data_IF_850170745489
#
_entry.id   IF_850170745489
#
_cell.length_a   1.000
_cell.length_b   1.000
_cell.length_c   1.000
_cell.angle_alpha   90.00
_cell.angle_beta   90.00
_cell.angle_gamma   90.00
#
_symmetry.space_group_name_H-M   'P 1'
#
loop_
_entity.id
_entity.type
_entity.pdbx_description
1 polymer ?
#
# COMPACT_ATOMS: atom_id res chain seq x y z
N UNK A 1 46.48 -27.64 -15.61
CA UNK A 1 44.96 -27.43 -16.83
C UNK A 1 43.47 -27.37 -15.44
N UNK A 2 43.73 -27.82 -14.29
CA UNK A 2 42.49 -27.68 -13.48
C UNK A 2 41.76 -27.14 -13.07
N UNK A 3 42.32 -25.54 -13.20
CA UNK A 3 42.37 -24.35 -12.51
C UNK A 3 41.04 -23.56 -13.58
N UNK A 4 41.05 -23.52 -15.07
CA UNK A 4 40.26 -23.78 -15.97
C UNK A 4 38.91 -23.85 -16.32
N UNK A 5 38.84 -25.10 -15.92
CA UNK A 5 37.51 -25.96 -15.07
C UNK A 5 36.68 -25.80 -14.10
N UNK A 6 37.17 -25.28 -12.99
CA UNK A 6 36.72 -24.55 -11.73
C UNK A 6 36.03 -23.47 -11.99
N UNK A 7 36.51 -22.64 -12.51
CA UNK A 7 36.51 -21.37 -12.61
C UNK A 7 34.95 -21.51 -13.62
N UNK A 8 35.01 -22.09 -14.49
CA UNK A 8 33.75 -22.59 -15.32
C UNK A 8 32.40 -23.06 -14.71
N UNK A 9 33.10 -24.27 -14.25
CA UNK A 9 31.74 -25.07 -13.32
C UNK A 9 30.93 -23.99 -12.43
N UNK A 10 31.84 -23.07 -11.66
CA UNK A 10 31.27 -22.04 -10.68
C UNK A 10 30.34 -20.97 -11.52
N UNK A 11 30.48 -20.79 -12.62
CA UNK A 11 30.16 -19.59 -13.46
C UNK A 11 29.21 -20.22 -14.09
N UNK A 12 29.10 -21.71 -14.11
CA UNK A 12 27.66 -22.53 -14.79
C UNK A 12 26.42 -22.58 -13.57
N UNK A 13 27.35 -23.09 -12.47
CA UNK A 13 26.68 -23.25 -11.11
C UNK A 13 26.20 -21.81 -10.65
N UNK A 14 26.74 -20.48 -10.48
CA UNK A 14 25.96 -19.16 -10.68
C UNK A 14 24.80 -18.99 -11.41
N UNK A 15 24.84 -19.55 -12.43
CA UNK A 15 23.97 -19.03 -13.38
C UNK A 15 23.16 -20.25 -13.66
N UNK A 16 22.89 -21.60 -13.38
CA UNK A 16 21.89 -22.19 -12.81
C UNK A 16 20.95 -21.56 -11.58
N UNK A 17 21.43 -21.30 -10.76
CA UNK A 17 21.08 -20.56 -9.64
C UNK A 17 20.49 -19.44 -9.81
N UNK A 18 20.47 -18.52 -10.39
CA UNK A 18 19.82 -17.01 -10.76
C UNK A 18 18.62 -17.57 -11.96
N UNK A 19 18.82 -18.84 -12.54
CA UNK A 19 17.67 -19.26 -13.26
C UNK A 19 16.84 -19.80 -12.47
N UNK A 20 17.28 -20.68 -11.28
CA UNK A 20 16.51 -20.94 -10.17
C UNK A 20 15.26 -19.87 -9.45
N UNK A 21 16.54 -18.75 -9.19
CA UNK A 21 15.77 -17.97 -8.21
C UNK A 21 15.24 -16.97 -9.09
N UNK A 22 15.26 -16.92 -10.32
CA UNK A 22 14.03 -15.87 -11.08
C UNK A 22 13.11 -16.76 -11.75
N UNK A 23 12.92 -17.91 -11.46
CA UNK A 23 11.34 -18.72 -11.49
C UNK A 23 10.83 -18.38 -10.29
N UNK A 24 11.59 -19.10 -9.29
CA UNK A 24 11.20 -18.73 -7.56
C UNK A 24 10.42 -17.58 -7.61
N UNK A 25 11.25 -16.22 -7.84
CA UNK A 25 10.99 -14.77 -7.52
C UNK A 25 9.31 -14.77 -8.63
N UNK A 26 9.47 -15.34 -9.70
CA UNK A 26 8.12 -14.99 -10.39
C UNK A 26 6.76 -15.84 -10.33
N UNK A 27 7.33 -17.33 -9.29
CA UNK A 27 5.92 -17.73 -9.29
C UNK A 27 5.66 -16.98 -7.75
N UNK A 28 6.50 -16.59 -6.87
CA UNK A 28 6.02 -15.96 -5.77
C UNK A 28 5.38 -14.76 -5.74
N UNK A 29 5.90 -13.74 -6.75
CA UNK A 29 5.54 -12.43 -7.22
C UNK A 29 3.83 -12.94 -7.81
N UNK A 30 3.60 -13.88 -8.87
CA UNK A 30 1.82 -14.23 -9.03
C UNK A 30 1.19 -14.71 -8.33
N UNK A 31 1.78 -15.34 -6.98
CA UNK A 31 0.79 -15.92 -5.95
C UNK A 31 0.66 -14.63 -4.82
N UNK A 32 1.45 -13.55 -4.60
CA UNK A 32 1.33 -13.07 -3.64
C UNK A 32 1.17 -11.18 -4.61
N UNK A 33 0.93 -11.56 -6.08
CA UNK A 33 -0.16 -10.46 -6.07
C UNK A 33 -1.69 -11.09 -6.64
N UNK A 34 -1.59 -12.19 -6.74
CA UNK A 34 -2.93 -13.03 -6.51
C UNK A 34 -3.69 -12.27 -5.25
N UNK A 35 -3.22 -12.85 -4.18
CA UNK A 35 -3.26 -12.51 -2.90
C UNK A 35 -3.96 -11.19 -2.32
N UNK A 36 -3.24 -10.44 -3.14
CA UNK A 36 -3.52 -8.92 -3.02
C UNK A 36 -4.82 -8.34 -3.36
N UNK A 37 -4.74 -8.75 -4.69
CA UNK A 37 -6.33 -8.70 -5.12
C UNK A 37 -7.25 -9.37 -4.64
N UNK A 38 -7.42 -10.39 -4.07
CA UNK A 38 -8.12 -11.59 -3.45
C UNK A 38 -8.74 -10.10 -2.07
N UNK A 39 -7.40 -10.15 -1.25
CA UNK A 39 -7.44 -9.18 -0.15
C UNK A 39 -8.43 -7.90 -0.40
N UNK A 40 -8.07 -7.16 -1.48
CA UNK A 40 -8.42 -6.27 -1.99
C UNK A 40 -10.12 -5.77 -2.39
N UNK A 41 -10.35 -6.74 -2.79
CA UNK A 41 -11.87 -7.38 -3.09
C UNK A 41 -12.55 -7.19 -2.03
N UNK A 42 -12.13 -8.45 -1.33
CA UNK A 42 -12.18 -8.05 0.13
C UNK A 42 -12.63 -7.35 0.94
N UNK A 43 -11.74 -6.35 0.78
CA UNK A 43 -12.19 -5.14 1.78
C UNK A 43 -13.07 -3.93 1.28
N UNK A 44 -12.80 -4.28 -0.18
CA UNK A 44 -13.83 -3.26 -0.86
C UNK A 44 -15.35 -3.97 -0.57
N UNK A 45 -15.32 -5.55 -0.42
CA UNK A 45 -17.00 -5.62 -0.43
C UNK A 45 -17.27 -5.65 0.90
N UNK A 46 -16.63 -5.46 1.87
CA UNK A 46 -16.99 -5.52 3.04
C UNK A 46 -17.65 -3.81 3.71
N UNK A 47 -16.61 -2.95 2.84
CA UNK A 47 -16.90 -1.42 2.75
C UNK A 47 -18.51 -1.25 1.81
N UNK A 48 -19.06 -1.89 0.96
CA UNK A 48 -20.03 -1.75 0.28
C UNK A 48 -20.97 -1.77 1.15
N UNK A 49 -21.17 -3.43 1.78
CA UNK A 49 -21.92 -4.41 2.65
C UNK A 49 -22.07 -2.76 3.64
N UNK A 50 -21.27 -2.13 4.25
CA UNK A 50 -21.41 -1.17 5.62
C UNK A 50 -21.80 0.13 5.01
N UNK A 51 -21.72 0.25 3.75
CA UNK A 51 -22.52 1.68 3.34
C UNK A 51 -23.77 1.33 2.89
N UNK A 52 -24.57 0.30 2.53
CA UNK A 52 -25.83 -0.46 2.64
C UNK A 52 -26.67 -0.29 3.44
N UNK A 53 -26.26 -1.30 4.97
CA UNK A 53 -26.77 -1.13 6.16
C UNK A 53 -26.83 0.18 6.56
N UNK A 54 -26.12 0.55 6.24
CA UNK A 54 -25.86 2.67 6.79
C UNK A 54 -26.92 3.18 5.94
N UNK A 55 -27.46 2.84 4.46
CA UNK A 55 -28.24 3.22 3.76
C UNK A 55 -29.91 3.15 4.03
N UNK A 56 -29.74 1.29 5.07
CA UNK A 56 -30.94 0.98 5.35
C UNK A 56 -31.53 1.48 6.56
N UNK A 57 -30.90 1.72 7.62
CA UNK A 57 -30.62 2.89 8.43
C UNK A 57 -31.11 3.81 8.90
N UNK A 58 -30.92 4.69 7.76
CA UNK A 58 -31.31 6.02 7.50
C UNK A 58 -32.90 6.06 6.87
N UNK A 59 -32.99 5.33 5.98
CA UNK A 59 -34.06 5.31 5.11
C UNK A 59 -35.14 4.51 6.22
N UNK A 60 -35.14 3.71 7.52
CA UNK A 60 -35.46 2.99 8.59
C UNK A 60 -36.17 4.23 9.59
N UNK A 61 -34.77 5.48 9.86
CA UNK A 61 -35.15 6.65 10.25
C UNK A 61 -36.28 7.52 9.52
N UNK A 62 -36.62 7.65 8.46
CA UNK A 62 -37.48 8.42 7.61
C UNK A 62 -36.72 9.64 7.08
N UNK A 63 -35.06 9.50 7.15
CA UNK A 63 -34.04 10.36 5.91
C UNK A 63 -33.74 9.51 5.11
N UNK A 64 -34.09 10.63 4.03
CA UNK A 64 -33.79 10.06 2.41
C UNK A 64 -32.78 11.36 2.06
N UNK A 65 -31.76 11.48 2.90
CA UNK A 65 -30.91 12.23 2.66
C UNK A 65 -29.26 11.41 1.69
N UNK A 66 -28.53 12.55 0.90
CA UNK A 66 -27.83 11.79 0.29
C UNK A 66 -26.54 12.12 1.30
N UNK A 67 -25.75 10.62 1.80
CA UNK A 67 -24.72 10.51 2.48
C UNK A 67 -23.47 10.67 1.69
N UNK A 68 -22.53 11.38 2.35
CA UNK A 68 -21.28 10.97 1.20
C UNK A 68 -20.11 11.42 2.39
N UNK A 69 -18.99 10.15 2.63
CA UNK A 69 -18.11 10.46 3.54
C UNK A 69 -16.88 11.42 2.93
N UNK A 70 -15.84 11.91 3.51
CA UNK A 70 -14.65 12.31 3.30
C UNK A 70 -14.26 11.04 2.60
N UNK A 71 -13.60 11.79 1.12
CA UNK A 71 -12.35 10.79 0.59
C UNK A 71 -11.29 11.89 0.58
N UNK A 72 -10.18 11.58 0.68
CA UNK A 72 -8.73 12.42 0.79
C UNK A 72 -7.76 11.61 -0.11
N UNK A 73 -7.10 12.53 -0.98
CA UNK A 73 -5.82 11.48 -1.38
C UNK A 73 -4.95 10.89 -1.13
N UNK A 74 -3.75 10.29 -1.69
CA UNK A 74 -2.76 9.91 -1.10
C UNK A 74 -1.82 10.54 -0.60
N UNK A 75 -1.15 10.13 0.30
CA UNK A 75 -0.10 10.81 0.74
C UNK A 75 1.26 11.25 0.07
N UNK A 76 1.00 12.64 0.19
CA UNK A 76 2.61 13.31 -0.41
C UNK A 76 3.74 13.63 0.60
N UNK A 77 4.74 13.11 0.23
CA UNK A 77 5.72 13.55 1.56
C UNK A 77 6.46 14.53 1.48
N UNK A 78 7.15 15.16 1.97
CA UNK A 78 8.02 16.23 1.85
C UNK A 78 9.52 15.83 1.81
N UNK A 79 10.73 16.16 1.70
CA UNK A 79 11.68 16.01 2.72
C UNK A 79 12.14 16.00 3.51
N UNK A 80 12.75 14.84 4.21
CA UNK A 80 13.55 14.97 5.32
C UNK A 80 14.04 16.27 5.92
N UNK A 81 13.66 16.80 6.98
CA UNK A 81 14.59 17.93 7.43
C UNK A 81 16.33 17.56 7.69
N UNK A 82 16.60 16.42 7.50
CA UNK A 82 18.25 16.10 8.00
C UNK A 82 18.46 14.90 6.67
N UNK A 83 19.58 14.80 6.20
CA UNK A 83 20.31 13.93 5.54
C UNK A 83 20.53 12.58 6.21
N UNK A 84 20.75 12.83 7.54
CA UNK A 84 21.64 11.72 8.45
C UNK A 84 21.38 12.35 9.61
N UNK A 85 21.38 10.94 10.67
CA UNK A 85 21.49 11.73 12.07
C UNK A 85 20.24 11.92 12.39
N UNK A 86 19.38 11.65 12.05
CA UNK A 86 17.81 11.76 12.50
C UNK A 86 17.45 12.95 11.78
N UNK A 87 16.03 13.02 11.34
CA UNK A 87 15.54 14.12 11.42
C UNK A 87 13.79 14.03 11.08
N UNK A 88 13.12 14.86 11.00
CA UNK A 88 11.42 14.87 10.37
C UNK A 88 10.83 15.27 9.00
N UNK A 89 9.67 14.26 8.64
CA UNK A 89 9.66 14.66 7.46
C UNK A 89 8.21 14.86 7.67
N UNK A 90 7.32 15.41 6.58
CA UNK A 90 5.63 15.88 6.61
C UNK A 90 5.32 15.05 5.60
N UNK A 91 4.26 14.53 5.95
CA UNK A 91 3.30 14.38 5.35
C UNK A 91 1.55 14.64 4.74
N UNK A 92 1.51 15.32 3.46
CA UNK A 92 0.25 15.77 3.06
C UNK A 92 -0.36 14.75 2.34
N UNK A 93 -2.32 15.67 2.23
CA UNK A 93 -2.63 15.25 1.85
C UNK A 93 -3.99 15.96 1.45
N UNK A 94 -4.69 16.22 0.43
CA UNK A 94 -5.57 16.70 0.03
C UNK A 94 -7.27 15.90 0.31
N UNK A 95 -8.27 17.19 0.35
CA UNK A 95 -9.23 16.16 0.37
C UNK A 95 -9.98 16.42 -0.74
N UNK A 96 -10.41 15.22 -1.45
CA UNK A 96 -10.82 14.92 -2.75
C UNK A 96 -12.75 15.06 -3.17
N UNK A 97 -12.93 14.21 -1.94
CA UNK A 97 -14.63 14.44 -1.36
C UNK A 97 -15.07 15.09 -0.17
N UNK A 98 -16.09 16.55 -0.28
CA UNK A 98 -16.00 16.56 1.01
C UNK A 98 -17.41 16.20 1.72
N UNK A 99 -17.41 16.01 2.76
CA UNK A 99 -18.27 15.24 3.67
C UNK A 99 -19.76 15.92 3.52
N UNK A 100 -20.55 14.84 3.32
CA UNK A 100 -21.80 15.58 3.63
C UNK A 100 -23.30 14.54 4.25
N UNK A 101 -22.99 15.44 5.55
CA UNK A 101 -23.86 14.18 6.73
C UNK A 101 -23.46 12.69 7.11
N UNK A 102 -21.78 12.84 6.55
CA UNK A 102 -21.35 11.40 6.46
C UNK A 102 -19.78 11.72 7.42
N UNK A 103 -18.98 10.92 7.35
CA UNK A 103 -18.04 10.77 8.26
C UNK A 103 -16.83 11.98 7.93
N UNK A 104 -16.30 12.74 8.73
CA UNK A 104 -15.64 13.88 9.02
C UNK A 104 -13.94 13.63 8.28
N UNK A 105 -13.54 14.09 7.41
CA UNK A 105 -12.28 13.73 6.93
C UNK A 105 -11.34 13.27 7.86
N UNK A 106 -10.40 12.33 7.79
CA UNK A 106 -9.42 11.90 8.43
C UNK A 106 -8.40 13.04 8.44
N UNK A 107 -6.68 12.75 9.74
CA UNK A 107 -5.85 14.11 9.28
C UNK A 107 -5.24 13.95 7.76
N UNK A 108 -5.19 15.20 7.64
CA UNK A 108 -4.66 15.61 6.02
C UNK A 108 -2.76 15.99 6.59
N UNK A 109 -2.49 15.95 7.79
CA UNK A 109 -1.23 16.19 8.13
C UNK A 109 -0.51 14.87 9.03
N UNK A 110 0.25 14.17 8.51
CA UNK A 110 1.25 13.36 9.36
C UNK A 110 2.66 13.34 9.34
N UNK A 111 3.29 13.60 10.81
CA UNK A 111 4.78 13.76 10.96
C UNK A 111 5.24 12.85 11.46
N UNK A 112 6.07 12.13 10.43
CA UNK A 112 7.45 11.12 10.83
C UNK A 112 8.46 11.29 11.44
N UNK A 113 9.13 10.56 12.07
CA UNK A 113 10.89 10.35 12.10
C UNK A 113 11.22 9.61 10.72
N UNK A 114 12.71 10.60 10.04
CA UNK A 114 13.05 9.59 9.13
C UNK A 114 14.77 10.19 9.17
N UNK A 115 15.27 9.61 8.86
CA UNK A 115 17.17 9.27 8.29
C UNK A 115 18.04 8.91 9.84
N UNK A 116 16.75 7.98 10.79
CA UNK A 116 17.18 7.89 11.81
C UNK A 116 18.47 6.47 11.97
N UNK A 117 18.75 5.87 10.59
CA UNK A 117 19.82 5.28 10.75
C UNK A 117 21.27 6.15 10.56
N UNK A 118 22.87 5.54 10.41
CA UNK A 118 23.86 6.55 10.53
C UNK A 118 23.99 6.52 9.24
#
# INVERSE_FOLDING_TARGET
MAIATKDQVESESSSNLKAQQHTEVSAEYGTTMKECCDEQNDLKSEICALEKIRGELYKMRGWTVFITDCAVSEWREDKCSSSCGGGTLIKSRSIMVHPVNGMACPPLTLKESCNTHP
#
